data_IF_925962224270
#
_entry.id   IF_925962224270
#
_cell.length_a   1.000
_cell.length_b   1.000
_cell.length_c   1.000
_cell.angle_alpha   90.00
_cell.angle_beta   90.00
_cell.angle_gamma   90.00
#
_symmetry.space_group_name_H-M   'P 1'
#
loop_
_entity.id
_entity.type
_entity.pdbx_description
1 polymer ?
#
# COMPACT_ATOMS: atom_id res chain seq x y z
N UNK A 1 -27.15 38.56 -67.72
CA UNK A 1 -25.98 38.60 -67.39
C UNK A 1 -25.71 37.77 -65.73
N UNK A 2 -27.11 37.97 -64.77
CA UNK A 2 -26.82 37.46 -63.51
C UNK A 2 -26.31 35.64 -63.37
N UNK A 3 -27.06 35.39 -64.02
CA UNK A 3 -26.59 33.32 -64.26
C UNK A 3 -25.04 33.00 -64.33
N UNK A 4 -24.72 33.70 -64.99
CA UNK A 4 -23.03 33.64 -65.00
C UNK A 4 -22.20 34.14 -63.88
N UNK A 5 -22.54 35.00 -63.40
CA UNK A 5 -22.13 35.17 -61.49
C UNK A 5 -22.56 34.25 -60.50
N UNK A 6 -23.62 33.71 -60.59
CA UNK A 6 -24.30 32.96 -60.08
C UNK A 6 -23.83 31.59 -60.32
N UNK A 7 -22.93 31.16 -61.03
CA UNK A 7 -22.42 29.64 -61.66
C UNK A 7 -20.93 29.75 -61.08
N UNK A 8 -20.03 30.92 -61.33
CA UNK A 8 -19.05 31.34 -60.81
C UNK A 8 -18.79 31.41 -59.23
N UNK A 9 -19.81 31.86 -58.66
CA UNK A 9 -20.06 31.88 -57.38
C UNK A 9 -19.96 30.50 -56.60
N UNK A 10 -21.05 29.54 -57.37
CA UNK A 10 -21.21 28.27 -56.68
C UNK A 10 -19.71 27.41 -57.07
N UNK A 11 -19.25 27.83 -58.26
CA UNK A 11 -17.25 26.80 -58.24
C UNK A 11 -16.41 27.44 -57.41
N UNK A 12 -16.96 28.49 -56.91
CA UNK A 12 -15.83 29.01 -56.00
C UNK A 12 -16.33 28.47 -54.20
N UNK A 13 -17.45 28.21 -54.43
CA UNK A 13 -17.53 27.38 -53.05
C UNK A 13 -17.62 25.92 -52.94
N UNK A 14 -17.77 25.61 -53.93
CA UNK A 14 -17.13 23.96 -54.59
C UNK A 14 -15.46 23.90 -53.95
N UNK A 15 -14.70 24.81 -54.10
CA UNK A 15 -13.06 24.94 -54.09
C UNK A 15 -13.11 24.83 -53.02
N UNK A 16 -13.82 25.79 -52.42
CA UNK A 16 -13.35 26.16 -50.89
C UNK A 16 -13.81 25.24 -49.95
N UNK A 17 -15.27 24.15 -50.37
CA UNK A 17 -15.08 22.95 -49.36
C UNK A 17 -14.11 21.62 -49.79
N UNK A 18 -14.29 21.80 -51.03
CA UNK A 18 -13.27 21.15 -50.91
C UNK A 18 -11.91 20.68 -50.79
N UNK A 19 -10.94 21.84 -50.17
CA UNK A 19 -9.78 22.44 -49.80
C UNK A 19 -10.17 22.62 -47.77
N UNK A 20 -11.46 22.06 -47.36
CA UNK A 20 -11.41 22.30 -46.40
C UNK A 20 -11.78 21.07 -45.78
N UNK A 21 -12.39 19.80 -46.67
CA UNK A 21 -12.62 18.89 -46.42
C UNK A 21 -11.17 18.17 -46.37
N UNK A 22 -10.12 18.22 -47.55
CA UNK A 22 -8.58 17.97 -47.61
C UNK A 22 -7.67 18.42 -46.52
N UNK A 23 -7.56 19.82 -46.03
CA UNK A 23 -7.80 20.32 -44.51
C UNK A 23 -7.88 19.54 -43.04
N UNK A 24 -9.44 19.40 -43.23
CA UNK A 24 -9.67 18.19 -42.22
C UNK A 24 -9.31 16.73 -41.72
N UNK A 25 -9.31 16.27 -43.32
CA UNK A 25 -8.82 14.78 -43.52
C UNK A 25 -6.83 14.77 -43.14
N UNK A 26 -6.67 16.01 -43.32
CA UNK A 26 -4.93 16.14 -42.76
C UNK A 26 -5.08 16.05 -41.29
N UNK A 27 -5.88 16.83 -41.00
CA UNK A 27 -5.65 17.22 -39.01
C UNK A 27 -6.38 15.89 -38.39
N UNK A 28 -7.03 14.64 -38.99
CA UNK A 28 -7.41 13.99 -38.59
C UNK A 28 -6.48 12.58 -38.51
N UNK A 29 -5.84 12.40 -39.75
CA UNK A 29 -4.47 11.16 -39.65
C UNK A 29 -3.29 11.88 -39.05
N UNK A 30 -2.95 13.39 -38.59
CA UNK A 30 -2.31 13.94 -38.10
C UNK A 30 -2.44 13.36 -36.33
N UNK A 31 -4.06 13.57 -36.12
CA UNK A 31 -4.49 12.94 -34.78
C UNK A 31 -4.06 11.82 -34.44
N UNK A 32 -4.19 10.73 -34.67
CA UNK A 32 -4.26 9.37 -35.18
C UNK A 32 -2.50 9.02 -35.01
N UNK A 33 -2.09 9.92 -36.02
CA UNK A 33 -0.58 9.28 -35.67
C UNK A 33 -0.29 10.36 -33.93
N UNK A 34 -0.68 11.20 -33.79
CA UNK A 34 -0.10 11.32 -32.22
C UNK A 34 -0.66 10.33 -31.82
N UNK A 35 -2.01 10.15 -31.80
CA UNK A 35 -2.45 8.91 -30.68
C UNK A 35 -1.85 7.37 -30.84
N UNK A 36 -1.22 6.98 -32.05
CA UNK A 36 -0.41 5.77 -32.16
C UNK A 36 1.02 6.14 -31.31
N UNK A 37 1.45 6.96 -31.49
CA UNK A 37 2.99 7.56 -30.90
C UNK A 37 2.67 7.53 -29.49
N UNK A 38 1.33 8.06 -28.67
CA UNK A 38 1.00 8.19 -27.45
C UNK A 38 0.76 6.33 -26.58
N UNK A 39 -0.14 5.67 -27.45
CA UNK A 39 -0.37 4.64 -27.08
C UNK A 39 1.24 3.86 -27.58
N UNK A 40 2.50 3.84 -27.91
CA UNK A 40 3.67 3.28 -27.67
C UNK A 40 4.22 3.86 -26.60
N UNK A 41 4.46 5.03 -26.21
CA UNK A 41 5.13 5.49 -24.89
C UNK A 41 4.02 5.09 -23.96
N UNK A 42 3.13 5.18 -23.71
CA UNK A 42 2.36 4.40 -22.44
C UNK A 42 2.28 2.58 -22.62
N UNK A 43 2.56 2.16 -23.83
CA UNK A 43 3.15 0.33 -23.52
C UNK A 43 4.58 0.55 -23.21
N UNK A 44 5.25 1.49 -23.37
CA UNK A 44 6.60 1.25 -23.02
C UNK A 44 6.58 1.28 -21.66
N UNK A 45 6.70 2.93 -21.44
CA UNK A 45 5.99 2.80 -19.39
C UNK A 45 5.51 1.81 -18.88
N UNK A 46 4.45 0.94 -19.33
CA UNK A 46 4.29 0.17 -18.48
C UNK A 46 4.76 -1.10 -18.24
N UNK A 47 5.83 -1.20 -19.43
CA UNK A 47 6.83 -2.41 -19.35
C UNK A 47 7.68 -2.15 -18.87
N UNK A 48 8.73 -0.99 -18.56
CA UNK A 48 9.36 -0.32 -18.33
C UNK A 48 9.24 -0.95 -16.20
N UNK A 49 7.40 -0.01 -16.08
CA UNK A 49 7.38 -0.40 -14.66
C UNK A 49 7.29 -1.60 -14.27
N UNK A 50 6.62 -2.56 -14.97
CA UNK A 50 6.69 -4.08 -14.76
C UNK A 50 8.22 -4.70 -14.42
N UNK A 51 9.05 -4.22 -15.22
CA UNK A 51 11.08 -4.65 -15.28
C UNK A 51 11.15 -4.25 -14.14
N UNK A 52 10.61 -3.02 -13.50
CA UNK A 52 11.32 -1.90 -11.99
C UNK A 52 10.55 -3.10 -10.92
N UNK A 53 9.39 -3.58 -10.68
CA UNK A 53 8.76 -3.93 -9.93
C UNK A 53 9.60 -5.31 -9.76
N UNK A 54 9.46 -6.21 -10.87
CA UNK A 54 10.07 -7.44 -10.49
C UNK A 54 11.36 -7.22 -10.19
N UNK A 55 12.49 -6.53 -10.64
CA UNK A 55 13.43 -6.03 -9.81
C UNK A 55 13.72 -5.70 -8.13
N UNK A 56 12.76 -4.94 -8.03
CA UNK A 56 12.26 -4.61 -6.96
C UNK A 56 12.12 -5.59 -5.71
N UNK A 57 11.37 -6.48 -6.36
CA UNK A 57 10.42 -8.14 -5.67
C UNK A 57 11.28 -8.73 -5.34
N UNK A 58 11.94 -9.01 -6.66
CA UNK A 58 13.52 -9.95 -6.25
C UNK A 58 14.93 -8.91 -4.81
N UNK A 59 15.19 -8.04 -5.05
CA UNK A 59 15.90 -7.66 -4.00
C UNK A 59 15.13 -7.89 -2.77
N UNK A 60 13.58 -7.49 -2.30
CA UNK A 60 13.44 -7.47 -1.18
C UNK A 60 13.04 -9.07 -0.81
N UNK A 61 13.17 -10.08 -1.56
CA UNK A 61 12.96 -11.32 -1.26
C UNK A 61 14.42 -11.84 -0.63
N UNK A 62 15.26 -11.59 -1.54
CA UNK A 62 16.92 -11.28 -1.25
C UNK A 62 17.23 -11.25 0.27
N UNK A 63 16.39 -9.57 0.61
CA UNK A 63 16.77 -9.35 1.97
C UNK A 63 15.93 -9.63 2.71
N UNK A 64 15.31 -10.22 2.72
CA UNK A 64 14.14 -10.59 3.19
C UNK A 64 14.80 -12.38 3.82
N UNK A 65 15.47 -12.84 2.82
CA UNK A 65 16.66 -14.24 3.10
C UNK A 65 17.05 -14.06 4.42
N UNK A 66 18.20 -13.39 3.57
CA UNK A 66 18.88 -12.54 5.22
C UNK A 66 18.56 -12.22 5.93
N UNK A 67 17.67 -11.68 6.14
CA UNK A 67 17.01 -11.36 7.78
C UNK A 67 16.65 -12.46 8.49
N UNK A 68 15.71 -13.38 7.42
CA UNK A 68 14.97 -14.56 8.13
C UNK A 68 16.41 -15.53 8.48
N UNK A 69 17.39 -15.80 7.64
CA UNK A 69 18.77 -16.54 8.49
C UNK A 69 19.11 -15.84 9.76
N UNK A 70 19.40 -14.43 9.86
CA UNK A 70 19.69 -13.53 10.63
C UNK A 70 18.96 -14.01 12.05
N UNK A 71 17.67 -14.17 11.65
CA UNK A 71 16.88 -14.46 13.09
C UNK A 71 16.06 -16.11 13.15
N UNK A 72 17.08 -17.00 12.60
CA UNK A 72 16.39 -18.22 12.63
C UNK A 72 16.46 -18.96 13.99
N UNK A 73 17.36 -18.33 15.00
CA UNK A 73 17.11 -18.59 16.26
C UNK A 73 16.55 -17.88 17.30
N UNK A 74 15.34 -17.37 16.79
CA UNK A 74 14.23 -16.45 17.63
C UNK A 74 12.76 -16.80 16.66
N UNK A 75 12.07 -17.65 17.36
CA UNK A 75 10.89 -18.08 16.46
C UNK A 75 9.97 -16.62 16.65
N UNK A 76 10.08 -15.95 17.54
CA UNK A 76 9.02 -14.57 17.53
C UNK A 76 9.50 -13.58 16.54
N UNK A 77 10.81 -13.85 16.21
CA UNK A 77 11.15 -12.58 15.18
C UNK A 77 10.88 -13.11 13.57
N UNK A 78 10.54 -14.42 13.58
CA UNK A 78 10.50 -15.45 12.50
C UNK A 78 8.98 -15.49 12.33
N UNK A 79 8.36 -15.04 12.89
CA UNK A 79 6.51 -14.88 12.59
C UNK A 79 6.53 -13.23 11.92
N UNK A 80 7.39 -12.61 12.00
CA UNK A 80 7.39 -11.03 11.41
C UNK A 80 7.28 -11.09 10.10
N UNK A 81 7.37 -12.19 9.48
CA UNK A 81 8.09 -12.34 7.86
C UNK A 81 7.22 -13.14 6.96
N UNK A 82 6.17 -13.26 7.35
CA UNK A 82 4.46 -13.98 7.21
C UNK A 82 3.68 -13.01 6.34
N UNK A 83 3.84 -12.25 6.69
CA UNK A 83 2.58 -10.93 6.22
C UNK A 83 3.69 -10.81 4.50
N UNK A 84 4.89 -10.48 4.65
CA UNK A 84 5.56 -10.35 3.77
C UNK A 84 6.15 -11.36 2.59
N UNK A 85 5.93 -12.57 2.68
CA UNK A 85 5.92 -13.25 2.42
C UNK A 85 4.56 -13.49 1.32
N UNK A 86 3.43 -13.15 1.91
CA UNK A 86 2.35 -13.67 1.41
C UNK A 86 2.35 -12.48 0.43
N UNK A 87 2.69 -11.21 0.88
CA UNK A 87 2.52 -9.69 -0.28
C UNK A 87 3.50 -10.08 -1.49
N UNK A 88 4.55 -10.69 -1.10
CA UNK A 88 5.75 -11.12 -2.30
C UNK A 88 5.26 -12.12 -3.13
N UNK A 89 4.45 -13.19 -2.71
CA UNK A 89 3.90 -14.09 -3.86
C UNK A 89 3.13 -13.35 -4.63
N UNK A 90 1.65 -12.89 -4.17
CA UNK A 90 0.76 -11.98 -4.42
C UNK A 90 1.60 -10.87 -5.51
N UNK A 91 2.12 -9.98 -5.20
CA UNK A 91 2.74 -9.08 -6.36
C UNK A 91 3.56 -10.36 -7.22
N UNK A 92 4.12 -11.13 -7.47
CA UNK A 92 4.58 -12.19 -7.62
C UNK A 92 3.75 -12.62 -9.11
N UNK A 93 2.56 -13.34 -8.70
CA UNK A 93 1.52 -13.92 -9.69
C UNK A 93 1.02 -12.76 -10.17
N UNK A 94 1.01 -11.70 -9.58
CA UNK A 94 0.05 -10.49 -10.36
C UNK A 94 1.02 -9.94 -11.75
N UNK A 95 2.35 -10.29 -11.30
CA UNK A 95 3.47 -9.43 -12.60
C UNK A 95 3.27 -11.04 -13.73
N UNK A 96 3.64 -12.27 -13.29
CA UNK A 96 3.38 -13.33 -14.03
C UNK A 96 2.12 -13.34 -15.02
N UNK A 97 1.18 -13.37 -14.28
CA UNK A 97 0.03 -12.96 -15.15
C UNK A 97 -0.60 -11.57 -16.29
N UNK A 98 0.61 -11.12 -16.40
CA UNK A 98 0.55 -9.66 -17.08
C UNK A 98 -0.70 -8.73 -16.49
N UNK A 99 -1.20 -9.25 -14.72
CA UNK A 99 -2.38 -8.34 -14.57
C UNK A 99 -1.99 -6.69 -14.55
N UNK A 100 -2.80 -5.74 -14.78
CA UNK A 100 -3.35 -4.36 -15.09
C UNK A 100 -2.16 -3.76 -13.77
N UNK A 101 -1.54 -2.67 -14.01
CA UNK A 101 -0.54 -2.25 -13.10
C UNK A 101 -2.02 -1.63 -11.59
N UNK A 102 -2.84 -1.41 -12.00
CA UNK A 102 -4.70 -1.01 -11.10
C UNK A 102 -4.11 -2.50 -9.71
N UNK A 103 -4.28 -3.67 -10.74
CA UNK A 103 -4.54 -4.62 -10.23
C UNK A 103 -3.06 -4.94 -9.06
N UNK A 104 -1.87 -4.41 -9.18
CA UNK A 104 -0.57 -4.89 -8.64
C UNK A 104 -0.72 -3.51 -7.71
N UNK A 105 -1.50 -2.39 -7.81
CA UNK A 105 -1.70 -1.05 -6.94
C UNK A 105 -2.37 -1.11 -5.98
N UNK A 106 -3.57 -2.33 -6.26
CA UNK A 106 -4.78 -2.63 -5.26
C UNK A 106 -3.74 -4.08 -4.08
N UNK A 107 -2.90 -5.23 -4.83
CA UNK A 107 -2.58 -5.49 -3.84
C UNK A 107 -1.51 -4.96 -2.90
N UNK A 108 -0.68 -3.68 -3.01
CA UNK A 108 -0.19 -3.28 -2.79
C UNK A 108 -0.87 -2.12 -1.42
N UNK A 109 -1.97 -1.56 -1.75
CA UNK A 109 -3.08 -0.90 -1.15
C UNK A 109 -3.56 -1.90 0.19
N UNK A 110 -3.79 -3.21 -0.55
CA UNK A 110 -4.33 -4.39 0.89
C UNK A 110 -3.28 -4.33 1.95
N UNK A 111 -2.85 -4.69 1.02
CA UNK A 111 -1.04 -5.12 2.13
C UNK A 111 -1.00 -4.13 3.23
N UNK A 112 -0.62 -2.67 2.64
CA UNK A 112 -0.42 -1.75 3.86
C UNK A 112 -1.71 -1.43 4.62
N UNK A 113 -3.19 -1.80 4.12
CA UNK A 113 -4.27 -0.83 5.19
C UNK A 113 -4.10 -2.16 6.26
N UNK A 114 -3.78 -3.66 5.83
CA UNK A 114 -3.68 -4.71 6.82
C UNK A 114 -2.55 -4.55 7.73
N UNK A 115 -1.50 -3.81 7.42
CA UNK A 115 -0.55 -3.34 8.66
C UNK A 115 -0.91 -2.23 9.22
N UNK A 116 -1.36 -1.23 8.65
CA UNK A 116 -2.06 0.00 9.23
C UNK A 116 -2.96 -0.21 10.77
N UNK A 117 -4.01 -1.50 10.30
CA UNK A 117 -4.92 -1.80 11.28
C UNK A 117 -3.85 -2.88 12.29
N UNK A 118 -3.38 -3.61 11.50
CA UNK A 118 -2.24 -4.57 12.86
C UNK A 118 -1.40 -3.79 13.49
N UNK A 119 -0.43 -2.44 13.28
CA UNK A 119 -0.57 -1.69 13.80
C UNK A 119 -0.90 -0.91 14.91
N UNK A 120 -1.90 -0.49 15.08
CA UNK A 120 -3.47 -0.06 15.58
C UNK A 120 -3.40 -0.69 16.64
N UNK A 121 -4.13 -2.18 16.20
CA UNK A 121 -4.66 -3.00 17.05
C UNK A 121 -3.23 -3.10 18.20
N UNK A 122 -2.18 -3.41 17.45
CA UNK A 122 -0.99 -3.81 18.70
C UNK A 122 -0.69 -2.39 19.30
N UNK A 123 -0.55 -1.31 18.75
CA UNK A 123 -0.85 0.18 19.88
C UNK A 123 -1.71 0.27 20.60
N UNK A 124 -3.02 -0.04 20.47
CA UNK A 124 -4.28 -0.10 21.35
C UNK A 124 -3.90 -1.47 22.70
N UNK A 125 -3.32 -2.40 22.27
CA UNK A 125 -3.77 -3.54 23.26
C UNK A 125 -2.23 -2.92 24.99
N UNK A 126 -1.08 -2.43 24.21
CA UNK A 126 0.15 -1.35 24.72
C UNK A 126 -0.78 -0.22 25.49
N UNK A 127 -1.35 0.36 25.09
CA UNK A 127 -1.84 1.49 25.46
C UNK A 127 -2.97 1.31 26.67
N UNK A 128 -4.05 -0.10 26.24
CA UNK A 128 -4.69 -0.13 27.18
C UNK A 128 -4.52 -0.95 28.43
N UNK A 129 -4.19 -2.32 27.27
CA UNK A 129 -4.50 -3.33 27.87
C UNK A 129 -2.92 -3.63 28.71
N UNK A 130 -2.35 -3.44 28.52
CA UNK A 130 -0.69 -3.41 28.87
C UNK A 130 -0.65 -2.93 30.29
N UNK A 131 -0.50 -1.76 29.87
CA UNK A 131 -0.80 -0.47 31.01
C UNK A 131 -1.74 -1.04 32.10
N UNK A 132 -2.76 -1.49 32.19
CA UNK A 132 -3.82 -1.62 33.10
C UNK A 132 -3.28 -2.70 33.46
N UNK A 133 -3.08 -4.08 33.21
CA UNK A 133 -2.70 -5.38 33.80
C UNK A 133 -1.13 -5.13 34.77
N UNK A 134 -0.30 -4.25 33.76
CA UNK A 134 0.86 -3.19 34.91
C UNK A 134 0.73 -2.77 36.09
N UNK A 135 -0.75 -2.08 35.63
CA UNK A 135 -1.02 -1.04 37.56
C UNK A 135 -1.68 -1.88 38.34
N UNK A 136 -2.55 -2.68 37.87
CA UNK A 136 -3.37 -3.55 38.72
C UNK A 136 -2.66 -4.56 39.34
N UNK A 137 -1.49 -5.34 38.48
CA UNK A 137 -0.77 -6.54 39.58
C UNK A 137 0.13 -5.47 40.57
N UNK A 138 0.60 -3.98 40.21
CA UNK A 138 1.03 -3.67 41.49
C UNK A 138 0.59 -2.84 42.14
N UNK A 139 -0.57 -2.31 42.07
CA UNK A 139 -1.43 -2.24 43.02
C UNK A 139 -1.86 -2.89 44.07
N UNK A 140 -2.13 -4.56 43.56
CA UNK A 140 -2.20 -5.97 44.32
C UNK A 140 -1.13 -5.75 45.16
N UNK A 141 -0.05 -6.22 44.62
CA UNK A 141 1.23 -6.53 45.38
C UNK A 141 1.77 -5.49 46.41
N UNK A 142 0.93 -4.19 46.08
CA UNK A 142 1.30 -3.41 47.22
C UNK A 142 0.22 -3.21 48.36
N UNK A 143 -0.89 -3.27 47.78
CA UNK A 143 -2.02 -3.98 49.06
C UNK A 143 -1.76 -5.29 49.64
N UNK A 144 -1.55 -6.28 49.11
CA UNK A 144 -0.69 -7.36 49.92
C UNK A 144 0.31 -7.21 50.70
N UNK A 145 1.27 -6.55 50.41
CA UNK A 145 2.36 -5.98 51.45
C UNK A 145 2.17 -5.24 52.62
N UNK A 146 1.54 -4.57 52.59
CA UNK A 146 0.70 -3.52 53.30
C UNK A 146 0.15 -4.16 54.81
N UNK A 147 -1.23 -5.20 54.37
CA UNK A 147 -1.93 -6.14 55.27
C UNK A 147 -1.05 -7.06 55.72
N UNK A 148 0.23 -7.62 55.26
CA UNK A 148 0.94 -8.20 56.39
C UNK A 148 2.23 -7.56 57.02
N UNK A 149 2.06 -6.15 56.54
CA UNK A 149 2.94 -5.52 58.07
C UNK A 149 1.94 -5.16 58.91
N UNK A 150 0.61 -4.78 58.55
CA UNK A 150 -0.22 -4.96 59.19
C UNK A 150 -0.66 -5.63 60.56
N UNK A 151 -0.85 -6.96 59.96
CA UNK A 151 -0.81 -8.22 60.99
C UNK A 151 -0.03 -8.65 61.96
N UNK A 152 1.74 -8.37 61.62
CA UNK A 152 3.04 -8.54 62.37
C UNK A 152 2.82 -7.59 62.94
N UNK A 153 2.61 -6.15 63.00
CA UNK A 153 2.30 -4.87 64.22
C UNK A 153 0.96 -5.58 65.07
N UNK A 154 -0.12 -5.98 64.81
CA UNK A 154 -0.70 -6.13 65.82
C UNK A 154 -0.21 -7.62 66.46
N UNK A 155 0.17 -8.57 65.86
CA UNK A 155 0.57 -10.14 66.25
C UNK A 155 1.86 -9.67 67.46
N UNK A 156 2.60 -8.32 66.94
CA UNK A 156 3.67 -7.86 68.22
C UNK A 156 2.89 -6.79 69.53
N UNK A 157 2.17 -6.28 68.95
CA UNK A 157 1.30 -5.30 70.04
C UNK A 157 0.36 -6.10 70.82
N UNK A 158 0.21 -7.45 70.28
CA UNK A 158 -1.03 -8.77 71.51
C UNK A 158 0.41 -9.21 72.41
N UNK A 159 1.53 -9.69 71.71
CA UNK A 159 2.06 -10.54 72.58
C UNK A 159 2.88 -9.39 73.40
N UNK A 160 3.17 -7.81 73.39
CA UNK A 160 3.41 -7.07 74.30
C UNK A 160 2.27 -6.79 75.36
N UNK A 161 0.96 -6.67 74.93
CA UNK A 161 0.31 -6.60 76.01
C UNK A 161 -0.30 -7.70 76.86
N UNK A 162 0.47 -9.20 76.76
CA UNK A 162 -0.05 -10.10 77.44
C UNK A 162 1.31 -10.74 78.00
N UNK A 163 2.25 -9.54 78.87
CA UNK A 163 3.82 -9.79 79.66
C UNK A 163 3.02 -8.66 80.82
#
# INVERSE_FOLDING_TARGET
>A
MQSKTGILQWNQSITGLENDKVSYLNSIEQTKAQWLANKQIIQNAQTQMRSALQSTITNIRNQENQLKANASSDPGLTSVFGDMDELLEDLQDALNSNASLGTLAQTLGNFFQNQISNATTKANYWNTTKWQETYSTKFWILKRSRNSELELFAYIRRRIQLV
#
